data_IF_036778447735
#
_entry.id   IF_036778447735
#
_cell.length_a   1.000
_cell.length_b   1.000
_cell.length_c   1.000
_cell.angle_alpha   90.00
_cell.angle_beta   90.00
_cell.angle_gamma   90.00
#
_symmetry.space_group_name_H-M   'P 1'
#
loop_
_entity.id
_entity.type
_entity.pdbx_description
1 polymer ?
#
# COMPACT_ATOMS: atom_id res chain seq x y z
N UNK A 1 -11.38 3.42 6.22
CA UNK A 1 -12.79 3.10 4.97
C UNK A 1 -14.30 3.72 4.96
N UNK A 2 -14.99 2.47 6.01
CA UNK A 2 -16.17 2.46 5.91
C UNK A 2 -16.83 4.12 6.51
N UNK A 3 -16.05 4.64 7.75
CA UNK A 3 -16.22 5.96 8.34
C UNK A 3 -15.90 6.78 7.19
N UNK A 4 -14.96 6.96 6.21
CA UNK A 4 -14.97 8.04 5.60
C UNK A 4 -15.58 7.73 4.42
N UNK A 5 -16.40 6.98 3.96
CA UNK A 5 -16.99 7.04 2.76
C UNK A 5 -18.74 7.50 3.26
N UNK A 6 -18.42 6.92 4.48
CA UNK A 6 -20.26 7.61 5.32
C UNK A 6 -20.46 9.13 5.11
N UNK A 7 -18.91 9.67 5.38
CA UNK A 7 -19.21 11.49 5.38
C UNK A 7 -18.77 11.87 4.34
N UNK A 8 -17.94 11.06 2.71
CA UNK A 8 -18.14 11.74 1.46
C UNK A 8 -17.85 10.61 0.75
N UNK A 9 -19.02 9.88 0.10
CA UNK A 9 -18.87 8.99 -0.90
C UNK A 9 -18.39 8.77 -2.31
N UNK A 10 -17.50 9.73 -2.51
CA UNK A 10 -16.75 10.45 -3.79
C UNK A 10 -15.07 9.77 -3.79
N UNK A 11 -14.75 9.87 -2.07
CA UNK A 11 -13.50 9.02 -1.90
C UNK A 11 -12.95 7.96 -2.12
N UNK A 12 -12.33 7.82 -3.32
CA UNK A 12 -11.60 6.34 -3.81
C UNK A 12 -10.44 6.16 -3.31
N UNK A 13 -10.41 4.52 -3.11
CA UNK A 13 -8.82 4.02 -2.64
C UNK A 13 -8.14 3.43 -3.52
N UNK A 14 -7.07 3.63 -3.47
CA UNK A 14 -6.42 2.60 -4.20
C UNK A 14 -4.95 2.24 -2.54
N UNK A 15 -4.33 1.39 -3.51
CA UNK A 15 -3.37 0.51 -2.30
C UNK A 15 -3.20 -0.98 -2.12
N UNK A 16 -2.60 -1.22 -1.09
CA UNK A 16 -2.46 -2.79 -0.66
C UNK A 16 -3.21 -3.11 0.62
N UNK A 17 -4.35 -3.53 0.47
CA UNK A 17 -5.43 -3.99 1.73
C UNK A 17 -6.11 -5.13 1.51
N UNK A 18 -6.83 -5.64 2.64
CA UNK A 18 -7.08 -7.30 2.60
C UNK A 18 -8.59 -7.12 1.84
N UNK A 19 -9.41 -8.50 2.42
CA UNK A 19 -10.85 -9.10 1.81
C UNK A 19 -11.47 -7.82 1.98
N UNK A 20 -11.53 -7.36 3.46
CA UNK A 20 -12.34 -6.42 4.02
C UNK A 20 -12.19 -4.91 3.10
N UNK A 21 -10.76 -4.29 2.86
CA UNK A 21 -10.72 -2.89 2.39
C UNK A 21 -11.25 -3.06 1.08
N UNK A 22 -10.89 -3.93 0.37
CA UNK A 22 -11.48 -4.50 -1.44
C UNK A 22 -12.87 -4.98 -1.71
N UNK A 23 -13.77 -5.54 -0.45
CA UNK A 23 -15.28 -5.30 -0.55
C UNK A 23 -15.65 -4.06 -0.04
N UNK A 24 -15.14 -3.22 0.39
CA UNK A 24 -14.77 -1.79 1.25
C UNK A 24 -14.98 -0.49 0.05
N UNK A 25 -14.30 -1.01 -1.32
CA UNK A 25 -14.09 -0.08 -2.53
C UNK A 25 -12.59 0.04 -2.72
N UNK A 26 -11.48 -0.85 -1.99
CA UNK A 26 -9.94 -0.78 -1.85
C UNK A 26 -9.78 -1.21 -3.61
N UNK A 27 -9.15 -0.17 -4.58
CA UNK A 27 -8.66 -0.76 -5.49
C UNK A 27 -6.84 -1.55 -5.29
N UNK A 28 -6.67 -2.70 -4.94
CA UNK A 28 -6.12 -3.80 -4.26
C UNK A 28 -4.58 -3.24 -5.47
N UNK A 29 -3.48 -3.61 -5.07
CA UNK A 29 -2.31 -3.04 -6.29
C UNK A 29 -1.58 -4.65 -6.27
N UNK A 30 -1.37 -4.90 -4.86
CA UNK A 30 -1.09 -6.61 -4.83
C UNK A 30 -2.09 -7.47 -3.44
N UNK A 31 -1.86 -9.01 -3.59
CA UNK A 31 -2.52 -9.29 -2.34
C UNK A 31 -2.16 -8.80 -1.37
N UNK A 32 -2.44 -8.53 0.00
CA UNK A 32 -1.95 -8.25 1.45
C UNK A 32 -1.26 -10.04 1.89
N UNK A 33 -1.72 -10.97 1.76
CA UNK A 33 -1.58 -11.94 2.27
C UNK A 33 0.21 -12.25 1.53
N UNK A 34 0.37 -11.79 0.90
CA UNK A 34 1.69 -11.66 0.15
C UNK A 34 3.04 -11.42 0.87
N UNK A 35 2.58 -10.05 1.70
CA UNK A 35 3.35 -9.19 2.94
C UNK A 35 3.42 -9.88 4.18
N UNK A 36 2.39 -10.22 4.09
CA UNK A 36 2.25 -11.42 5.67
C UNK A 36 2.91 -12.69 6.10
N UNK A 37 4.81 -12.50 5.69
CA UNK A 37 5.70 -12.84 5.64
C UNK A 37 6.36 -13.79 6.58
N UNK A 38 6.29 -14.91 7.58
CA UNK A 38 6.06 -15.02 8.52
C UNK A 38 7.47 -15.75 8.69
N UNK A 39 8.60 -15.37 8.63
CA UNK A 39 10.20 -16.33 9.11
C UNK A 39 11.51 -15.54 8.18
N UNK A 40 12.61 -15.60 9.00
CA UNK A 40 13.78 -14.32 8.28
C UNK A 40 14.24 -15.60 7.13
N UNK A 41 13.74 -16.49 6.77
CA UNK A 41 14.83 -17.24 5.58
C UNK A 41 14.01 -17.23 4.57
N UNK A 42 12.30 -16.78 4.60
CA UNK A 42 11.40 -16.40 3.78
C UNK A 42 11.62 -15.37 3.34
N UNK A 43 11.91 -13.71 4.43
CA UNK A 43 12.35 -12.77 4.26
C UNK A 43 12.88 -12.06 2.84
N UNK A 44 14.69 -13.13 2.69
CA UNK A 44 15.55 -12.75 1.78
C UNK A 44 15.15 -13.21 0.57
N UNK A 45 14.42 -14.00 0.15
CA UNK A 45 13.81 -14.59 -0.89
C UNK A 45 12.77 -13.16 -1.45
N UNK A 46 11.47 -12.62 -0.56
CA UNK A 46 10.94 -11.66 -0.49
C UNK A 46 11.83 -10.36 -0.58
N UNK A 47 12.83 -10.15 -0.72
CA UNK A 47 13.39 -8.70 -0.74
C UNK A 47 13.51 -8.61 -2.26
N UNK A 48 13.52 -9.20 -3.65
CA UNK A 48 13.17 -9.06 -4.70
C UNK A 48 11.75 -8.74 -4.84
N UNK A 49 10.62 -9.15 -4.39
CA UNK A 49 9.30 -9.18 -4.13
C UNK A 49 9.38 -7.20 -4.03
N UNK A 50 9.63 -7.11 -2.40
CA UNK A 50 9.40 -6.13 -1.54
C UNK A 50 9.81 -4.63 -2.41
N UNK A 51 11.19 -4.86 -3.12
CA UNK A 51 11.88 -4.19 -4.38
C UNK A 51 10.59 -3.68 -5.74
N UNK A 52 10.14 -4.79 -5.79
CA UNK A 52 9.42 -4.79 -7.27
C UNK A 52 7.72 -4.22 -6.61
N UNK A 53 7.69 -4.38 -5.33
CA UNK A 53 6.54 -3.78 -4.69
C UNK A 53 6.27 -2.27 -4.66
N UNK A 54 7.54 -1.94 -4.48
CA UNK A 54 8.07 -0.55 -3.74
C UNK A 54 8.07 0.16 -5.00
N UNK A 55 8.29 -0.53 -6.50
CA UNK A 55 8.38 0.22 -7.84
C UNK A 55 6.67 0.45 -8.11
N UNK A 56 5.92 -0.41 -7.71
CA UNK A 56 4.67 -0.50 -8.54
C UNK A 56 3.42 0.38 -7.58
N UNK A 57 3.67 0.50 -6.28
CA UNK A 57 3.29 1.26 -5.22
C UNK A 57 3.72 3.46 -5.87
N UNK A 58 4.71 3.09 -6.03
CA UNK A 58 5.96 4.35 -6.62
C UNK A 58 4.79 4.90 -8.11
N UNK A 59 4.54 3.52 -8.75
CA UNK A 59 4.32 3.68 -10.33
C UNK A 59 2.48 4.30 -9.87
N UNK A 60 1.51 3.68 -9.47
CA UNK A 60 0.27 3.92 -9.09
C UNK A 60 0.32 4.96 -8.42
N UNK A 61 0.76 5.79 -7.65
CA UNK A 61 0.79 6.95 -7.05
C UNK A 61 0.92 7.99 -7.74
N UNK A 62 2.35 7.65 -8.71
CA UNK A 62 2.67 8.79 -9.89
C UNK A 62 0.61 8.54 -10.64
N UNK A 63 0.75 7.89 -10.86
CA UNK A 63 -0.86 7.75 -11.85
C UNK A 63 -2.37 7.77 -11.30
N UNK A 64 -2.34 7.77 -9.81
CA UNK A 64 -3.83 8.43 -9.21
C UNK A 64 -3.42 9.62 -8.57
N UNK A 65 -2.10 10.04 -8.66
CA UNK A 65 -1.84 11.24 -8.22
C UNK A 65 -3.12 11.89 -6.66
N UNK A 66 -3.22 10.91 -5.27
CA UNK A 66 -3.67 10.73 -4.32
C UNK A 66 -2.83 11.87 -3.57
N UNK A 67 -4.78 12.72 -3.09
CA UNK A 67 -4.47 13.88 -2.50
C UNK A 67 -3.80 13.66 -1.00
N UNK A 68 -3.92 12.32 -0.55
CA UNK A 68 -3.13 11.77 0.90
C UNK A 68 -2.93 9.87 0.77
N UNK A 69 -2.06 9.86 1.48
CA UNK A 69 -1.47 8.57 1.58
C UNK A 69 -1.35 7.92 3.26
N UNK A 70 -1.86 7.15 3.52
CA UNK A 70 -2.49 6.32 4.77
C UNK A 70 -1.57 5.01 4.52
N UNK A 71 -0.62 5.19 5.54
CA UNK A 71 0.59 4.05 6.00
C UNK A 71 -0.14 3.07 7.12
N UNK A 72 -0.88 1.66 7.15
CA UNK A 72 -1.39 0.74 8.12
C UNK A 72 0.00 0.47 8.80
N UNK A 73 0.14 -0.12 9.61
CA UNK A 73 0.35 -1.19 10.50
C UNK A 73 1.30 -2.11 10.22
N UNK A 74 2.67 -1.16 9.63
CA UNK A 74 3.60 -2.21 8.94
C UNK A 74 4.92 -1.79 8.88
N UNK A 75 5.39 -1.18 10.04
CA UNK A 75 6.52 -0.28 10.43
C UNK A 75 7.66 -0.34 9.31
N UNK A 76 7.98 -1.28 9.50
CA UNK A 76 9.92 -1.99 8.65
C UNK A 76 9.31 -1.25 6.69
N UNK A 77 8.39 -1.86 6.42
CA UNK A 77 8.16 -1.62 4.42
C UNK A 77 7.46 0.12 4.47
N UNK A 78 6.44 0.24 5.81
CA UNK A 78 5.96 1.04 5.93
C UNK A 78 6.88 3.19 5.73
N UNK A 79 7.69 2.65 6.71
CA UNK A 79 8.76 3.84 6.79
C UNK A 79 9.62 4.09 5.63
N UNK A 80 9.90 2.56 5.37
CA UNK A 80 11.22 2.79 3.48
C UNK A 80 10.06 3.77 2.79
N UNK A 81 8.79 3.39 2.51
CA UNK A 81 7.94 3.58 1.42
C UNK A 81 7.95 5.07 1.59
N UNK A 82 7.64 5.89 3.18
CA UNK A 82 7.47 6.51 3.05
C UNK A 82 8.47 7.51 2.58
N UNK A 83 9.51 7.16 3.04
CA UNK A 83 10.72 8.21 2.52
C UNK A 83 11.33 7.76 1.13
N UNK A 84 10.67 7.18 0.60
CA UNK A 84 10.92 7.08 -0.87
C UNK A 84 9.65 7.97 -1.82
N UNK A 85 8.68 7.98 -1.16
CA UNK A 85 7.42 8.80 -1.62
C UNK A 85 7.96 10.19 -0.88
N UNK A 86 7.77 10.90 -0.05
CA UNK A 86 8.58 12.21 0.41
C UNK A 86 9.85 12.38 -0.38
N UNK A 87 10.90 11.52 -0.84
CA UNK A 87 11.94 11.63 -1.90
C UNK A 87 11.47 11.83 -3.47
N UNK A 88 9.89 11.36 -3.39
CA UNK A 88 9.70 11.58 -5.37
C UNK A 88 8.69 12.38 -5.66
N UNK A 89 7.97 13.01 -4.58
CA UNK A 89 6.54 13.37 -5.03
C UNK A 89 6.54 14.59 -4.04
N UNK A 90 7.86 15.14 -3.67
CA UNK A 90 7.79 16.19 -2.70
C UNK A 90 9.35 16.92 -2.52
#
# INVERSE_FOLDING_TARGET
MKSMINQNPNIKFSGIGGKKMTATGLKSIENIEKLAVMGFIEIVWHLSFFWNLIKRVLEEIDKCNPSQIILIDYPGFNLRMAQKIKKQFN
#
